data_IF_819655768180
#
_entry.id   IF_819655768180
#
_cell.length_a   1.000
_cell.length_b   1.000
_cell.length_c   1.000
_cell.angle_alpha   90.00
_cell.angle_beta   90.00
_cell.angle_gamma   90.00
#
_symmetry.space_group_name_H-M   'P 1'
#
loop_
_entity.id
_entity.type
_entity.pdbx_description
1 polymer ?
#
# COMPACT_ATOMS: atom_id res chain seq x y z
N UNK A 1 8.64 9.58 -6.42
CA UNK A 1 8.72 8.70 -7.48
C UNK A 1 7.44 7.93 -7.55
N UNK A 2 7.18 7.50 -8.72
CA UNK A 2 5.43 6.94 -8.88
C UNK A 2 5.54 5.66 -8.82
N UNK A 3 5.48 5.09 -7.74
CA UNK A 3 5.47 3.62 -7.77
C UNK A 3 4.43 2.74 -8.63
N UNK A 4 4.71 2.06 -9.81
CA UNK A 4 3.44 1.48 -10.52
C UNK A 4 3.23 0.17 -9.99
N UNK A 5 3.49 -0.65 -8.75
CA UNK A 5 3.40 -1.47 -8.29
C UNK A 5 3.72 -1.56 -6.41
N UNK A 6 2.96 -0.33 -5.72
CA UNK A 6 3.62 -0.17 -4.44
C UNK A 6 3.26 -1.71 -3.82
N UNK A 7 4.26 -1.81 -2.77
CA UNK A 7 4.26 -2.76 -2.39
C UNK A 7 3.82 -2.38 -0.33
N UNK A 8 3.19 -1.15 -0.28
CA UNK A 8 2.41 -1.14 0.91
C UNK A 8 1.61 0.33 0.86
N UNK A 9 1.33 0.37 1.95
CA UNK A 9 0.17 1.96 1.96
C UNK A 9 1.16 3.29 1.85
N UNK A 10 2.55 3.10 2.13
CA UNK A 10 3.46 4.36 2.18
C UNK A 10 3.61 4.81 0.47
N UNK A 11 3.90 3.59 -0.15
CA UNK A 11 4.18 3.79 -1.09
C UNK A 11 2.94 4.38 -2.45
N UNK A 12 2.01 3.84 -1.63
CA UNK A 12 0.32 4.56 -2.07
C UNK A 12 0.35 6.08 -1.76
N UNK A 13 0.28 6.04 -0.62
CA UNK A 13 0.49 7.61 -0.20
C UNK A 13 1.67 8.11 -1.10
N UNK A 14 2.62 7.59 -0.88
CA UNK A 14 3.92 8.81 -1.88
C UNK A 14 3.54 8.65 -3.36
N UNK A 15 2.15 7.90 -4.03
CA UNK A 15 1.58 8.31 -5.11
C UNK A 15 0.16 9.55 -4.80
N UNK A 16 0.05 9.89 -3.91
CA UNK A 16 -0.65 11.02 -3.75
C UNK A 16 -2.26 10.07 -3.43
N UNK A 17 -2.23 9.06 -2.96
CA UNK A 17 -3.35 8.44 -2.00
C UNK A 17 -3.70 9.31 -1.08
N UNK A 18 -4.30 9.84 -0.94
CA UNK A 18 -4.83 10.23 0.72
C UNK A 18 -6.22 10.02 1.47
N UNK A 19 -6.69 9.11 1.17
CA UNK A 19 -8.22 9.00 1.28
C UNK A 19 -8.22 7.39 2.16
N UNK A 20 -8.40 7.09 3.33
CA UNK A 20 -8.43 5.71 3.68
C UNK A 20 -9.23 4.71 3.42
N UNK A 21 -8.90 3.44 2.81
CA UNK A 21 -9.99 2.65 2.51
C UNK A 21 -9.05 1.15 2.12
N UNK A 22 -9.77 0.12 1.14
CA UNK A 22 -9.07 -0.76 0.63
C UNK A 22 -8.29 -0.66 -0.48
N UNK A 23 -7.07 -1.45 -0.29
CA UNK A 23 -6.14 -1.31 -1.68
C UNK A 23 -5.62 -2.41 -2.09
N UNK A 24 -5.08 -2.96 -3.37
CA UNK A 24 -4.22 -3.24 -3.51
C UNK A 24 -2.56 -3.53 -3.52
N UNK A 25 -1.96 -4.01 -3.05
CA UNK A 25 -0.53 -3.68 -2.93
C UNK A 25 -0.12 -5.11 -3.35
N UNK A 26 1.47 -5.13 -3.60
CA UNK A 26 2.35 -5.71 -3.99
C UNK A 26 3.33 -6.13 -3.63
N UNK A 27 3.33 -6.81 -2.26
CA UNK A 27 4.69 -6.64 -1.25
C UNK A 27 5.32 -8.14 -2.36
N UNK A 28 6.58 -7.63 -1.84
CA UNK A 28 8.19 -8.38 -2.08
C UNK A 28 8.26 -9.57 -1.40
N UNK A 29 7.49 -10.81 -1.35
CA UNK A 29 7.93 -11.99 -0.95
C UNK A 29 8.98 -12.61 -1.49
N UNK A 30 10.20 -13.47 -0.39
CA UNK A 30 11.26 -13.67 -1.12
C UNK A 30 11.31 -14.80 -1.93
N UNK A 31 9.68 -15.62 -1.88
CA UNK A 31 9.32 -16.19 -3.00
C UNK A 31 8.62 -15.95 -4.24
N UNK A 32 8.74 -16.71 -5.68
CA UNK A 32 8.67 -16.06 -6.43
C UNK A 32 7.70 -16.14 -7.11
N UNK A 33 6.51 -15.86 -6.47
CA UNK A 33 5.31 -15.67 -6.55
C UNK A 33 4.03 -15.07 -5.98
N UNK A 34 4.23 -13.85 -5.79
CA UNK A 34 3.46 -12.79 -5.12
C UNK A 34 2.13 -12.63 -5.74
N UNK A 35 1.25 -13.02 -5.57
CA UNK A 35 -0.20 -12.61 -5.68
C UNK A 35 -0.23 -11.02 -5.33
N UNK A 36 -0.27 -10.10 -5.42
CA UNK A 36 -1.20 -8.87 -4.93
C UNK A 36 -2.35 -9.21 -3.95
N UNK A 37 -2.25 -8.49 -2.93
CA UNK A 37 -3.22 -8.52 -2.08
C UNK A 37 -3.40 -7.29 -1.63
N UNK A 38 -5.67 -7.22 -1.30
CA UNK A 38 -5.98 -6.69 -1.27
C UNK A 38 -5.99 -5.89 0.52
N UNK A 39 -5.74 -4.73 1.04
CA UNK A 39 -5.24 -4.32 2.47
C UNK A 39 -5.84 -3.23 2.95
N UNK A 40 -6.14 -3.15 4.09
CA UNK A 40 -6.92 -1.32 4.62
C UNK A 40 -5.62 -0.75 4.98
N UNK A 41 -5.40 0.76 3.93
CA UNK A 41 -4.37 1.47 3.99
C UNK A 41 -5.28 3.21 4.81
N UNK A 42 -4.86 2.61 6.20
CA UNK A 42 -5.29 4.16 6.94
C UNK A 42 -4.37 5.66 6.16
N UNK A 43 -4.91 6.52 5.99
CA UNK A 43 -4.41 7.27 5.37
C UNK A 43 -4.47 9.07 5.47
N UNK A 44 -4.87 8.53 7.16
CA UNK A 44 -5.51 9.42 7.73
C UNK A 44 -4.88 10.05 8.68
N UNK A 45 -4.97 9.26 9.70
CA UNK A 45 -4.04 8.86 10.78
C UNK A 45 -2.47 9.20 11.39
N UNK A 46 -2.10 9.99 11.93
CA UNK A 46 -0.67 10.37 12.15
C UNK A 46 -0.07 10.52 11.13
N UNK A 47 -0.54 11.15 9.98
CA UNK A 47 0.46 11.18 9.03
C UNK A 47 -0.05 10.17 7.85
N UNK A 48 -0.83 8.99 8.14
CA UNK A 48 -0.66 8.11 6.99
C UNK A 48 0.05 6.78 6.86
N UNK A 49 -0.33 6.73 5.05
CA UNK A 49 0.55 5.88 5.01
C UNK A 49 0.46 4.19 5.88
N UNK A 50 -0.59 3.84 6.22
CA UNK A 50 -0.47 2.62 7.64
C UNK A 50 -1.19 1.14 6.58
N UNK A 51 -0.44 0.05 6.57
CA UNK A 51 -0.93 -0.96 6.32
C UNK A 51 -1.75 -1.81 7.46
N UNK A 52 -2.79 -2.12 7.26
CA UNK A 52 -3.84 -2.75 7.98
C UNK A 52 -4.67 -4.03 7.63
N UNK A 53 -4.04 -4.89 8.73
CA UNK A 53 -4.29 -5.99 8.28
C UNK A 53 -5.80 -6.86 8.49
#
# INVERSE_FOLDING_TARGET
PKHERPMDCAELMENGVTESGVYTIYPRARLAHCQSIDVYCDMETDGGGWTVS
#
